data_IF_792708811580
#
_entry.id   IF_792708811580
#
_cell.length_a   1.000
_cell.length_b   1.000
_cell.length_c   1.000
_cell.angle_alpha   90.00
_cell.angle_beta   90.00
_cell.angle_gamma   90.00
#
_symmetry.space_group_name_H-M   'P 1'
#
loop_
_entity.id
_entity.type
_entity.pdbx_description
1 polymer ?
#
# COMPACT_ATOMS: atom_id res chain seq x y z
N UNK A 1 -0.53 -31.50 -19.13
CA UNK A 1 -1.48 -30.23 -19.31
C UNK A 1 -1.64 -29.79 -17.90
N UNK A 2 -1.95 -30.58 -17.17
CA UNK A 2 -2.82 -30.14 -15.61
C UNK A 2 -1.75 -29.59 -15.04
N UNK A 3 -0.43 -29.80 -14.74
CA UNK A 3 0.80 -29.74 -14.22
C UNK A 3 1.09 -28.01 -14.00
N UNK A 4 1.06 -27.80 -15.04
CA UNK A 4 1.19 -26.33 -15.71
C UNK A 4 0.70 -25.67 -15.25
N UNK A 5 -0.77 -25.83 -15.67
CA UNK A 5 -1.65 -24.95 -14.90
C UNK A 5 -1.53 -24.47 -13.57
N UNK A 6 -1.54 -25.96 -12.86
CA UNK A 6 -1.64 -25.39 -11.55
C UNK A 6 -0.30 -24.75 -10.87
N UNK A 7 1.08 -24.92 -10.98
CA UNK A 7 1.75 -24.22 -11.14
C UNK A 7 1.63 -22.67 -10.97
N UNK A 8 1.70 -22.17 -12.55
CA UNK A 8 0.79 -20.76 -12.94
C UNK A 8 -0.08 -20.17 -11.70
N UNK A 9 -1.17 -21.03 -11.01
CA UNK A 9 -2.30 -20.48 -10.58
C UNK A 9 -1.79 -19.99 -9.09
N UNK A 10 -0.37 -21.21 -8.64
CA UNK A 10 0.22 -20.93 -7.67
C UNK A 10 1.19 -19.92 -7.07
N UNK A 11 1.69 -19.26 -8.76
CA UNK A 11 2.69 -18.17 -8.40
C UNK A 11 2.18 -17.63 -8.46
N UNK A 12 0.70 -17.17 -9.33
CA UNK A 12 -0.39 -16.23 -9.35
C UNK A 12 -0.69 -15.72 -7.75
N UNK A 13 -0.77 -16.69 -6.89
CA UNK A 13 -1.29 -16.25 -5.59
C UNK A 13 0.08 -15.26 -4.72
N UNK A 14 1.01 -16.37 -4.65
CA UNK A 14 2.18 -15.48 -4.19
C UNK A 14 2.78 -14.72 -4.60
N UNK A 15 2.64 -14.36 -6.00
CA UNK A 15 2.86 -12.82 -6.36
C UNK A 15 2.14 -12.02 -5.62
N UNK A 16 0.81 -12.51 -5.59
CA UNK A 16 -0.38 -11.52 -4.90
C UNK A 16 -0.16 -10.96 -3.58
N UNK A 17 -0.14 -12.32 -2.62
CA UNK A 17 0.54 -11.71 -1.08
C UNK A 17 1.75 -11.07 -0.92
N UNK A 18 2.81 -11.20 -1.49
CA UNK A 18 4.30 -10.49 -1.75
C UNK A 18 3.84 -8.81 -2.21
N UNK A 19 2.68 -8.66 -2.67
CA UNK A 19 1.96 -7.19 -3.16
C UNK A 19 1.56 -7.10 -2.15
N UNK A 20 0.39 -7.68 -1.38
CA UNK A 20 -0.70 -7.14 -0.35
C UNK A 20 0.47 -7.10 0.83
N UNK A 21 1.83 -7.96 1.24
CA UNK A 21 2.33 -7.74 2.40
C UNK A 21 3.15 -6.31 2.50
N UNK A 22 3.79 -6.34 0.69
CA UNK A 22 4.38 -5.23 0.99
C UNK A 22 3.32 -3.54 0.99
N UNK A 23 2.39 -3.74 0.45
CA UNK A 23 1.50 -2.29 1.00
C UNK A 23 1.42 -2.20 2.16
N UNK A 24 0.98 -3.45 2.95
CA UNK A 24 0.37 -3.47 4.28
C UNK A 24 2.04 -2.94 4.94
N UNK A 25 2.84 -3.15 4.74
CA UNK A 25 4.47 -2.65 5.18
C UNK A 25 3.88 -1.20 4.98
N UNK A 26 3.81 -0.85 3.60
CA UNK A 26 3.61 0.68 2.96
C UNK A 26 3.34 1.14 3.97
N UNK A 27 1.78 0.86 4.21
CA UNK A 27 0.74 2.10 4.80
C UNK A 27 1.32 1.99 6.70
N UNK A 28 1.59 0.69 6.80
CA UNK A 28 2.38 0.70 8.38
C UNK A 28 3.22 1.49 8.71
N UNK A 29 4.47 1.71 7.74
CA UNK A 29 5.72 3.04 7.44
C UNK A 29 5.42 4.21 7.47
N UNK A 30 3.87 4.36 6.41
CA UNK A 30 3.26 6.18 6.53
C UNK A 30 2.80 6.21 7.88
N UNK A 31 1.88 5.53 8.31
CA UNK A 31 1.51 5.77 9.70
C UNK A 31 2.28 6.20 10.38
N UNK A 32 3.34 5.57 10.73
CA UNK A 32 4.33 5.84 11.69
C UNK A 32 4.92 7.09 11.25
N UNK A 33 5.30 7.33 10.39
CA UNK A 33 5.84 8.81 10.42
C UNK A 33 4.65 9.83 10.52
N UNK A 34 3.53 9.94 10.08
CA UNK A 34 2.25 10.57 10.37
C UNK A 34 2.79 10.73 12.29
N UNK A 35 2.66 9.47 12.64
CA UNK A 35 2.44 9.52 14.23
C UNK A 35 3.80 10.71 14.84
N UNK A 36 4.80 10.23 14.20
CA UNK A 36 5.85 11.21 14.34
C UNK A 36 5.46 12.57 14.45
N UNK A 37 5.41 12.84 13.19
CA UNK A 37 4.77 14.33 12.86
C UNK A 37 3.80 15.03 13.91
N UNK A 38 2.84 13.73 14.14
CA UNK A 38 1.65 14.82 14.58
C UNK A 38 2.27 14.93 16.07
N UNK A 39 3.44 14.48 16.73
CA UNK A 39 3.73 15.13 18.31
C UNK A 39 4.08 16.62 18.15
N UNK A 40 4.25 16.98 16.78
CA UNK A 40 4.97 18.45 16.74
C UNK A 40 4.34 19.18 15.59
N UNK A 41 2.94 18.86 15.72
CA UNK A 41 2.06 19.64 14.33
C UNK A 41 1.46 20.75 14.92
N UNK A 42 1.27 21.42 13.97
CA UNK A 42 0.29 22.79 14.38
C UNK A 42 -1.16 22.47 14.04
N UNK A 43 -2.20 23.05 14.17
CA UNK A 43 -3.52 22.71 14.10
C UNK A 43 -3.84 22.38 13.09
N UNK A 44 -3.03 23.10 11.40
CA UNK A 44 -3.56 22.91 10.27
C UNK A 44 -2.71 21.78 9.34
N UNK A 45 -1.66 21.63 10.28
CA UNK A 45 -0.84 20.35 9.89
C UNK A 45 -1.79 18.88 10.46
N UNK A 46 -2.05 18.84 11.59
CA UNK A 46 -3.11 17.83 11.94
C UNK A 46 -3.68 17.71 11.64
N UNK A 47 -4.22 18.70 10.77
CA UNK A 47 -6.21 18.10 10.41
C UNK A 47 -5.33 17.60 8.54
N UNK A 48 -4.25 18.19 7.93
CA UNK A 48 -3.78 17.45 7.24
C UNK A 48 -2.97 15.82 7.10
N UNK A 49 -2.17 15.65 8.47
CA UNK A 49 -2.30 14.42 8.87
C UNK A 49 -3.20 13.25 9.33
N UNK A 50 -4.23 14.01 9.77
CA UNK A 50 -5.66 13.46 10.17
C UNK A 50 -6.24 12.58 8.63
N UNK A 51 -6.19 13.58 7.45
CA UNK A 51 -7.01 13.42 6.26
C UNK A 51 -6.09 12.46 5.20
N UNK A 52 -4.76 12.68 5.45
CA UNK A 52 -3.73 11.57 4.77
C UNK A 52 -3.98 10.07 5.42
N UNK A 53 -3.77 10.06 6.79
CA UNK A 53 -4.10 8.65 7.49
C UNK A 53 -5.30 7.85 7.43
N UNK A 54 -6.44 8.46 7.08
CA UNK A 54 -7.73 8.57 6.80
C UNK A 54 -8.03 7.83 5.14
N UNK A 55 -7.05 8.42 4.26
CA UNK A 55 -7.10 7.49 3.26
C UNK A 55 -5.74 6.66 3.00
N UNK A 56 -5.06 6.20 3.57
CA UNK A 56 -4.21 5.00 4.09
C UNK A 56 -5.37 3.96 4.07
N UNK A 57 -5.95 4.36 5.44
CA UNK A 57 -7.01 3.73 6.14
C UNK A 57 -8.10 2.75 5.10
N UNK A 58 -8.62 3.86 4.37
CA UNK A 58 -9.84 3.53 2.98
C UNK A 58 -8.63 2.34 1.93
N UNK A 59 -7.50 2.65 1.93
CA UNK A 59 -6.41 1.96 1.20
C UNK A 59 -6.21 0.47 1.86
N UNK A 60 -6.04 0.58 2.64
CA UNK A 60 -5.73 -0.65 3.62
C UNK A 60 -7.21 -1.78 3.95
N UNK A 61 -8.20 -0.79 4.18
CA UNK A 61 -9.70 -1.30 4.44
C UNK A 61 -9.76 -1.98 2.51
N UNK A 62 -9.86 -1.80 1.52
CA UNK A 62 -9.80 -2.07 0.08
C UNK A 62 -9.17 -2.68 -0.34
N UNK A 63 -7.64 -3.08 -0.08
CA UNK A 63 -6.95 -4.16 -0.52
C UNK A 63 -7.34 -5.40 0.54
N UNK A 64 -7.47 -5.18 1.75
CA UNK A 64 -7.59 -6.36 2.96
C UNK A 64 -9.06 -7.39 2.23
N UNK A 65 -10.01 -6.34 2.36
CA UNK A 65 -11.05 -6.96 1.68
C UNK A 65 -11.76 -6.61 0.57
N UNK A 66 -11.24 -6.65 -0.82
CA UNK A 66 -11.60 -6.29 -2.27
C UNK A 66 -13.21 -6.82 -2.22
N UNK A 67 -14.07 -5.66 -2.48
CA UNK A 67 -15.38 -5.87 -3.03
C UNK A 67 -15.78 -7.41 -3.36
N UNK A 68 -16.95 -8.43 -2.93
CA UNK A 68 -17.68 -9.49 -4.23
C UNK A 68 -17.92 -9.08 -5.51
N UNK A 69 -16.99 -9.00 -6.69
CA UNK A 69 -16.89 -8.63 -7.80
C UNK A 69 -15.86 -8.14 -8.49
N UNK A 70 -14.34 -7.87 -7.32
CA UNK A 70 -13.73 -7.52 -8.09
C UNK A 70 -12.66 -8.64 -8.73
N UNK A 71 -12.95 -8.51 -9.84
CA UNK A 71 -11.72 -9.35 -10.87
C UNK A 71 -10.67 -8.54 -10.85
N UNK A 72 -9.60 -9.08 -11.03
CA UNK A 72 -8.02 -8.83 -10.52
C UNK A 72 -8.24 -7.77 -12.02
N UNK A 73 -8.80 -7.80 -13.26
CA UNK A 73 -8.91 -7.00 -14.51
C UNK A 73 -10.04 -6.02 -14.34
N UNK A 74 -10.26 -5.92 -12.88
CA UNK A 74 -11.75 -5.09 -12.87
C UNK A 74 -10.70 -3.02 -12.99
N UNK A 75 -11.43 -2.31 -13.08
CA UNK A 75 -11.05 -0.87 -13.26
C UNK A 75 -10.72 -0.77 -11.73
N UNK A 76 -11.45 -1.24 -10.83
CA UNK A 76 -10.73 -0.62 -9.18
C UNK A 76 -9.73 -1.46 -8.95
N UNK A 77 -9.25 -2.71 -9.40
CA UNK A 77 -7.75 -3.28 -9.09
C UNK A 77 -7.00 -2.37 -9.85
N UNK A 78 -7.27 -1.79 -10.73
CA UNK A 78 -6.16 -1.35 -11.36
C UNK A 78 -6.05 0.48 -10.68
N UNK A 79 -6.87 0.80 -10.30
CA UNK A 79 -7.02 2.12 -9.33
C UNK A 79 -6.24 2.04 -8.21
N UNK A 80 -6.20 1.15 -7.35
CA UNK A 80 -5.81 0.13 -6.28
C UNK A 80 -4.30 -0.05 -6.39
N UNK A 81 -3.99 -0.56 -7.14
CA UNK A 81 -2.52 -0.48 -8.11
C UNK A 81 -1.86 0.82 -8.31
N UNK A 82 -2.72 1.64 -8.97
CA UNK A 82 -2.08 2.85 -9.56
C UNK A 82 -2.08 3.79 -8.23
N UNK A 83 -2.87 3.69 -7.06
CA UNK A 83 -2.73 4.24 -6.08
C UNK A 83 -1.31 4.07 -4.58
N UNK A 84 -1.18 2.19 -4.80
CA UNK A 84 -0.23 1.97 -4.21
C UNK A 84 0.78 2.06 -4.82
N UNK A 85 1.42 2.38 -6.20
CA UNK A 85 2.34 2.96 -6.75
C UNK A 85 2.37 4.23 -6.73
N UNK A 86 1.69 5.49 -6.24
CA UNK A 86 1.58 6.46 -5.90
C UNK A 86 2.18 6.82 -4.46
N UNK A 87 1.58 5.50 -3.83
CA UNK A 87 1.99 5.70 -2.50
C UNK A 87 3.47 5.84 -1.97
N UNK A 88 4.46 4.51 -2.95
CA UNK A 88 6.10 3.76 -3.07
C UNK A 88 6.57 5.65 -3.74
N UNK A 89 5.89 5.65 -4.66
CA UNK A 89 6.60 7.51 -5.04
C UNK A 89 6.59 8.23 -4.09
N UNK A 90 6.15 8.59 -3.80
CA UNK A 90 5.43 9.57 -1.95
C UNK A 90 6.89 9.13 -1.01
N UNK A 91 6.82 7.90 -1.12
CA UNK A 91 7.58 7.29 0.55
C UNK A 91 8.74 7.18 -0.31
N UNK A 92 9.22 6.93 -1.10
CA UNK A 92 10.44 6.91 -1.62
C UNK A 92 11.59 8.59 -1.81
N UNK A 93 10.64 8.96 -2.23
CA UNK A 93 10.80 10.73 -2.10
C UNK A 93 11.07 11.82 -0.77
N UNK A 94 10.23 10.88 0.08
CA UNK A 94 10.26 11.63 1.74
C UNK A 94 10.89 10.86 2.18
N UNK A 95 11.44 9.88 1.97
CA UNK A 95 12.03 8.69 3.04
C UNK A 95 12.93 7.79 2.56
N UNK A 96 13.42 8.16 1.45
CA UNK A 96 14.67 6.79 0.75
C UNK A 96 15.65 6.84 2.20
N UNK A 97 15.99 7.77 2.61
CA UNK A 97 17.00 7.77 3.18
C UNK A 97 17.06 7.45 4.68
N UNK A 98 15.15 6.91 4.78
CA UNK A 98 15.24 7.34 6.50
C UNK A 98 15.53 5.69 7.14
N UNK A 99 16.29 5.01 7.96
CA UNK A 99 16.66 3.71 8.59
C UNK A 99 15.39 2.80 8.35
N UNK A 100 14.52 2.56 8.89
CA UNK A 100 13.13 1.78 8.29
C UNK A 100 12.63 1.80 6.91
N UNK A 101 13.35 2.18 6.01
CA UNK A 101 13.19 2.30 4.61
C UNK A 101 13.31 1.45 4.32
N UNK A 102 12.06 0.27 3.48
CA UNK A 102 12.36 -1.40 3.21
C UNK A 102 12.74 -0.93 1.13
N UNK A 103 13.81 -1.11 1.17
CA UNK A 103 14.32 -1.56 -0.75
C UNK A 103 12.71 -2.04 -1.56
N UNK A 104 11.72 -2.86 -1.07
CA UNK A 104 10.85 -3.47 -1.72
C UNK A 104 9.75 -2.44 -1.49
N UNK A 105 9.38 -0.90 -0.78
CA UNK A 105 8.74 0.49 -1.05
C UNK A 105 9.90 0.85 -2.45
N UNK A 106 10.59 0.67 -2.90
CA UNK A 106 10.95 1.24 -3.97
C UNK A 106 10.21 0.90 -5.33
N UNK A 107 9.83 2.07 -5.95
CA UNK A 107 8.41 2.05 -6.97
C UNK A 107 8.99 1.56 -8.29
#
# INVERSE_FOLDING_TARGET
>A
MADGETALKFQLIIQDEAALDRDRALVAFLKARIAERAKAAEEEEERLLAGVNRSLLEFEEKFEHPHRGDDRHSFFAGQMQALGWSLRCTAFAAFSEHPDFRQDFRP
#
